data_IF_118051023348
#
_entry.id   IF_118051023348
#
_cell.length_a   1.000
_cell.length_b   1.000
_cell.length_c   1.000
_cell.angle_alpha   90.00
_cell.angle_beta   90.00
_cell.angle_gamma   90.00
#
_symmetry.space_group_name_H-M   'P 1'
#
loop_
_entity.id
_entity.type
_entity.pdbx_description
1 polymer ?
#
# COMPACT_ATOMS: atom_id res chain seq x y z
N UNK A 1 -6.47 26.93 -56.75
CA UNK A 1 -4.37 27.32 -56.96
C UNK A 1 -4.14 27.40 -56.39
N UNK A 2 -3.67 26.56 -55.24
CA UNK A 2 -2.84 26.92 -54.20
C UNK A 2 -1.32 27.81 -54.55
N UNK A 3 -1.10 29.52 -54.38
CA UNK A 3 -0.16 30.14 -54.86
C UNK A 3 1.51 29.44 -53.93
N UNK A 4 2.38 29.22 -54.75
CA UNK A 4 3.92 28.46 -54.59
C UNK A 4 4.04 28.58 -53.15
N UNK A 5 4.06 30.24 -53.12
CA UNK A 5 4.03 30.86 -51.32
C UNK A 5 4.17 30.44 -50.08
N UNK A 6 1.78 29.71 -50.71
CA UNK A 6 1.85 28.98 -49.48
C UNK A 6 1.78 27.34 -49.12
N UNK A 7 2.79 27.16 -50.04
CA UNK A 7 3.02 25.61 -49.69
C UNK A 7 4.03 25.05 -48.62
N UNK A 8 4.65 26.18 -48.09
CA UNK A 8 5.81 25.88 -46.88
C UNK A 8 4.80 26.13 -46.04
N UNK A 9 4.42 27.18 -45.94
CA UNK A 9 3.03 27.25 -44.57
C UNK A 9 2.06 25.98 -44.43
N UNK A 10 1.77 25.31 -45.65
CA UNK A 10 0.86 24.66 -45.60
C UNK A 10 1.27 23.18 -45.12
N UNK A 11 2.37 22.90 -45.52
CA UNK A 11 3.72 21.86 -44.84
C UNK A 11 3.34 22.22 -43.13
N UNK A 12 4.23 23.03 -43.17
CA UNK A 12 4.71 23.29 -41.22
C UNK A 12 3.16 23.21 -40.26
N UNK A 13 2.29 23.69 -40.93
CA UNK A 13 0.77 23.85 -40.16
C UNK A 13 0.12 22.08 -40.25
N UNK A 14 0.42 21.22 -41.61
CA UNK A 14 0.26 19.90 -41.44
C UNK A 14 1.34 19.06 -40.52
N UNK A 15 2.68 18.99 -40.64
CA UNK A 15 3.56 18.29 -39.52
C UNK A 15 2.98 19.34 -37.96
N UNK A 16 2.72 20.51 -37.57
CA UNK A 16 2.29 20.65 -36.65
C UNK A 16 1.12 19.64 -35.98
N UNK A 17 -0.02 19.76 -36.66
CA UNK A 17 -1.04 19.05 -36.40
C UNK A 17 -0.41 16.97 -36.50
N UNK A 18 0.58 16.93 -37.17
CA UNK A 18 0.79 15.64 -37.23
C UNK A 18 1.67 15.15 -35.45
N UNK A 19 2.37 16.45 -35.34
CA UNK A 19 3.08 16.28 -33.92
C UNK A 19 2.47 16.16 -32.94
N UNK A 20 0.86 17.15 -33.31
CA UNK A 20 -0.42 17.23 -32.00
C UNK A 20 -1.35 15.48 -31.59
N UNK A 21 -1.05 15.13 -33.09
CA UNK A 21 -2.16 13.56 -32.97
C UNK A 21 -1.30 12.76 -32.25
N UNK A 22 0.34 13.16 -32.79
CA UNK A 22 1.23 11.67 -32.14
C UNK A 22 1.13 12.20 -30.64
N UNK A 23 1.14 13.10 -30.15
CA UNK A 23 1.60 13.97 -28.81
C UNK A 23 0.28 13.11 -28.01
N UNK A 24 -1.01 13.91 -28.63
CA UNK A 24 -2.10 13.10 -27.71
C UNK A 24 -2.31 11.97 -28.27
N UNK A 25 -2.28 10.90 -28.86
CA UNK A 25 -2.44 9.59 -29.20
C UNK A 25 -1.11 9.08 -28.06
N UNK A 26 0.27 9.44 -27.82
CA UNK A 26 0.74 8.86 -26.82
C UNK A 26 0.51 9.35 -25.19
N UNK A 27 -0.19 10.48 -25.09
CA UNK A 27 -0.99 10.75 -23.96
C UNK A 27 -2.02 10.36 -23.71
N UNK A 28 -2.91 9.83 -25.12
CA UNK A 28 -3.98 8.75 -24.44
C UNK A 28 -3.60 6.88 -23.94
N UNK A 29 -2.81 6.64 -24.94
CA UNK A 29 -2.10 5.30 -24.43
C UNK A 29 -1.52 5.36 -22.80
N UNK A 30 -0.75 6.65 -22.41
CA UNK A 30 -0.43 6.40 -21.29
C UNK A 30 -1.11 6.65 -20.15
N UNK A 31 -1.58 7.32 -20.25
CA UNK A 31 -2.89 7.37 -19.39
C UNK A 31 -4.17 6.03 -19.40
N UNK A 32 -4.20 5.62 -20.98
CA UNK A 32 -5.06 3.78 -20.57
C UNK A 32 -4.04 2.86 -20.12
N UNK A 33 -2.80 3.22 -19.74
CA UNK A 33 -1.64 2.41 -19.48
C UNK A 33 -1.66 2.84 -17.32
N UNK A 34 -1.95 3.69 -17.15
CA UNK A 34 -2.02 4.11 -15.83
C UNK A 34 -3.16 3.14 -14.98
N UNK A 35 -2.23 2.22 -14.33
CA UNK A 35 -3.24 1.58 -13.25
C UNK A 35 -3.57 2.69 -12.07
N UNK A 36 -5.40 2.42 -11.71
CA UNK A 36 -6.07 3.05 -11.71
C UNK A 36 -7.00 2.25 -10.38
N UNK A 37 -7.13 2.77 -8.96
CA UNK A 37 -8.42 1.66 -7.93
C UNK A 37 -9.48 1.44 -8.50
N UNK A 38 -9.70 1.91 -9.69
CA UNK A 38 -11.19 1.34 -10.23
C UNK A 38 -10.35 0.00 -10.91
N UNK A 39 -9.67 0.50 -11.72
CA UNK A 39 -9.18 -1.26 -12.66
C UNK A 39 -8.62 -2.47 -11.24
N UNK A 40 -8.08 -1.71 -10.33
CA UNK A 40 -7.91 -3.11 -9.29
C UNK A 40 -8.94 -3.56 -8.72
N UNK A 41 -9.71 -2.74 -8.87
CA UNK A 41 -11.03 -3.20 -8.44
C UNK A 41 -12.18 -4.01 -9.32
N UNK A 42 -11.96 -3.52 -10.31
CA UNK A 42 -12.30 -4.14 -11.92
C UNK A 42 -11.86 -5.66 -11.87
N UNK A 43 -10.06 -5.71 -11.53
CA UNK A 43 -9.63 -7.08 -11.78
C UNK A 43 -9.80 -7.91 -10.63
N UNK A 44 -10.13 -7.39 -8.93
CA UNK A 44 -10.44 -8.56 -7.76
C UNK A 44 -11.93 -8.83 -7.90
N UNK A 45 -12.24 -7.99 -8.52
CA UNK A 45 -14.43 -8.25 -8.37
C UNK A 45 -14.09 -9.63 -9.53
N UNK A 46 -13.55 -9.51 -11.05
CA UNK A 46 -13.64 -10.81 -11.88
C UNK A 46 -12.84 -11.61 -11.55
N UNK A 47 -12.02 -11.91 -10.43
CA UNK A 47 -11.26 -12.78 -10.09
C UNK A 47 -11.48 -13.92 -8.88
N UNK A 48 -11.83 -15.41 -9.35
CA UNK A 48 -12.28 -16.13 -8.93
C UNK A 48 -11.01 -17.47 -8.45
N UNK A 49 -10.56 -17.21 -7.58
CA UNK A 49 -9.79 -18.17 -7.00
C UNK A 49 -9.76 -19.89 -6.99
N UNK A 50 -11.22 -19.57 -6.60
CA UNK A 50 -11.63 -21.52 -6.59
C UNK A 50 -12.11 -22.27 -7.75
N UNK A 51 -10.85 -21.66 -9.19
CA UNK A 51 -10.93 -21.74 -10.58
C UNK A 51 -9.84 -21.52 -11.20
N UNK A 52 -8.89 -21.23 -10.39
CA UNK A 52 -7.85 -21.12 -10.94
C UNK A 52 -6.59 -22.45 -10.95
N UNK A 53 -5.63 -22.37 -11.45
CA UNK A 53 -4.87 -23.52 -10.55
C UNK A 53 -3.67 -23.09 -10.47
N UNK A 54 -3.10 -23.48 -9.83
CA UNK A 54 -2.04 -23.11 -8.59
C UNK A 54 -1.19 -22.12 -9.78
N UNK A 55 -0.89 -22.37 -11.16
CA UNK A 55 0.42 -21.22 -11.58
C UNK A 55 -0.70 -20.24 -12.21
N UNK A 56 -1.78 -20.21 -12.57
CA UNK A 56 -2.78 -18.71 -12.96
C UNK A 56 -2.91 -18.19 -11.30
N UNK A 57 -2.76 -19.40 -10.26
CA UNK A 57 -3.30 -18.01 -8.86
C UNK A 57 -2.25 -17.33 -9.20
N UNK A 58 -0.77 -17.93 -8.98
CA UNK A 58 0.75 -17.61 -8.65
C UNK A 58 0.33 -15.82 -9.62
N UNK A 59 0.27 -16.13 -11.27
CA UNK A 59 0.27 -15.26 -12.10
C UNK A 59 -0.34 -13.84 -11.87
N UNK A 60 -2.20 -14.40 -11.24
CA UNK A 60 -3.39 -13.36 -10.67
C UNK A 60 -2.95 -12.22 -9.55
N UNK A 61 -2.07 -12.97 -8.19
CA UNK A 61 -0.99 -12.36 -7.54
C UNK A 61 -0.21 -11.38 -7.53
N UNK A 62 0.50 -11.88 -7.86
CA UNK A 62 1.59 -11.31 -9.11
C UNK A 62 1.18 -9.93 -9.94
N UNK A 63 0.08 -10.12 -10.47
CA UNK A 63 -0.41 -8.92 -11.35
C UNK A 63 -0.81 -8.26 -10.68
N UNK A 64 -1.63 -8.50 -9.49
CA UNK A 64 -2.47 -7.84 -8.33
C UNK A 64 -1.64 -6.57 -7.45
N UNK A 65 -0.28 -7.78 -7.02
CA UNK A 65 0.74 -7.19 -6.86
C UNK A 65 1.66 -6.14 -7.42
N UNK A 66 1.54 -6.15 -8.52
CA UNK A 66 2.62 -4.84 -9.73
C UNK A 66 1.30 -4.00 -9.96
N UNK A 67 -0.14 -4.18 -9.75
CA UNK A 67 -1.28 -3.17 -9.65
C UNK A 67 -1.21 -2.30 -8.64
N UNK A 68 -0.96 -2.88 -7.44
CA UNK A 68 -0.75 -2.69 -5.90
C UNK A 68 -0.13 -1.43 -5.92
N UNK A 69 1.38 -1.79 -6.06
CA UNK A 69 2.94 -1.28 -6.07
C UNK A 69 2.87 0.04 -7.30
N UNK A 70 2.21 0.40 -8.22
CA UNK A 70 1.74 1.31 -9.76
C UNK A 70 0.88 2.62 -8.90
N UNK A 71 0.22 2.56 -7.61
CA UNK A 71 -0.84 3.13 -7.07
C UNK A 71 0.35 4.15 -6.75
N UNK A 72 -0.80 5.50 -5.92
CA UNK A 72 0.01 6.45 -5.23
C UNK A 72 -0.23 5.82 -3.71
N UNK A 73 0.03 6.55 -2.92
CA UNK A 73 -0.20 6.60 -1.30
C UNK A 73 -2.18 6.42 -0.93
N UNK A 74 -2.25 7.44 -1.83
CA UNK A 74 -3.87 7.97 -1.62
C UNK A 74 -4.53 7.40 -2.29
N UNK A 75 -4.27 6.66 -3.28
CA UNK A 75 -5.24 5.68 -4.20
C UNK A 75 -4.78 4.60 -3.24
N UNK A 76 -4.16 4.14 -2.93
CA UNK A 76 -3.73 2.73 -2.00
C UNK A 76 -4.71 2.84 -0.74
N UNK A 77 -4.83 3.87 0.01
CA UNK A 77 -5.51 4.38 0.98
C UNK A 77 -6.52 3.92 0.45
N UNK A 78 -7.66 4.64 -0.21
CA UNK A 78 -8.82 4.45 -1.06
C UNK A 78 -9.46 3.24 -1.17
N UNK A 79 -8.47 2.21 -1.60
CA UNK A 79 -8.97 1.06 -1.46
C UNK A 79 -8.80 0.08 -0.83
N UNK A 80 -7.98 0.82 0.80
CA UNK A 80 -8.37 -0.14 2.10
C UNK A 80 -9.99 0.10 2.54
N UNK A 81 -10.68 1.30 2.38
CA UNK A 81 -12.01 1.59 2.72
C UNK A 81 -12.58 0.65 2.12
N UNK A 82 -12.32 -0.06 1.04
CA UNK A 82 -13.66 -1.19 0.38
C UNK A 82 -13.09 -2.01 0.91
N UNK A 83 -14.09 -2.76 1.38
CA UNK A 83 -14.20 -4.09 1.99
C UNK A 83 -14.14 -5.64 0.93
N UNK A 84 -13.63 -5.01 -0.64
CA UNK A 84 -13.67 -6.09 -1.42
C UNK A 84 -12.39 -6.26 -1.43
N UNK A 85 -11.36 -5.45 -1.01
CA UNK A 85 -10.02 -5.87 -0.61
C UNK A 85 -9.64 -7.22 0.23
N UNK A 86 -10.34 -7.33 1.23
CA UNK A 86 -10.45 -8.47 1.87
C UNK A 86 -10.77 -9.89 1.57
N UNK A 87 -11.91 -9.78 0.79
CA UNK A 87 -12.52 -11.00 0.00
C UNK A 87 -11.43 -12.23 -0.43
N UNK A 88 -10.53 -11.53 -1.19
CA UNK A 88 -9.78 -11.66 -2.38
C UNK A 88 -8.46 -12.26 -1.49
N UNK A 89 -7.78 -11.63 -0.26
CA UNK A 89 -6.54 -11.92 0.03
C UNK A 89 -7.22 -12.96 1.32
N UNK A 90 -8.46 -13.41 1.83
CA UNK A 90 -9.19 -14.15 2.46
C UNK A 90 -8.97 -15.82 2.30
N UNK A 91 -9.07 -15.64 0.74
CA UNK A 91 -8.91 -16.62 -0.48
C UNK A 91 -7.69 -17.35 -0.97
N UNK A 92 -6.40 -16.84 -0.25
CA UNK A 92 -5.00 -17.05 -0.30
C UNK A 92 -4.88 -17.69 0.53
N UNK A 93 -4.12 -18.86 -0.29
CA UNK A 93 -3.05 -19.75 1.21
C UNK A 93 -2.20 -18.80 2.02
N UNK A 94 -1.32 -19.55 2.80
CA UNK A 94 -0.73 -18.62 3.62
C UNK A 94 0.87 -18.28 3.08
N UNK A 95 1.01 -19.09 2.03
CA UNK A 95 1.86 -19.00 1.24
C UNK A 95 1.75 -18.39 0.20
N UNK A 96 0.83 -18.08 -0.37
CA UNK A 96 0.63 -15.98 -1.33
C UNK A 96 0.03 -15.50 -0.41
N UNK A 97 -0.27 -15.52 0.81
CA UNK A 97 -0.03 -14.35 1.21
C UNK A 97 1.03 -13.55 1.37
N UNK A 98 1.79 -14.92 1.85
CA UNK A 98 3.23 -14.40 2.65
C UNK A 98 3.95 -13.56 0.84
N UNK A 99 3.90 -14.50 -0.16
CA UNK A 99 4.44 -13.81 -1.03
C UNK A 99 3.92 -12.30 -1.62
N UNK A 100 2.63 -12.33 -1.39
CA UNK A 100 2.14 -11.31 -1.64
C UNK A 100 2.64 -9.64 -0.46
N UNK A 101 2.59 -10.37 0.79
CA UNK A 101 2.85 -9.30 1.27
C UNK A 101 4.41 -8.79 0.82
N UNK A 102 5.33 -9.46 0.95
CA UNK A 102 6.25 -9.33 0.59
C UNK A 102 6.56 -8.61 -0.67
N UNK A 103 5.90 -8.81 -1.77
CA UNK A 103 5.57 -8.07 -2.79
C UNK A 103 4.82 -6.40 -3.06
N UNK A 104 4.40 -6.25 -2.38
CA UNK A 104 3.97 -5.45 -1.94
C UNK A 104 4.08 -4.22 -0.67
N UNK A 105 4.25 -4.62 0.48
CA UNK A 105 4.87 -3.77 1.72
C UNK A 105 5.79 -3.30 1.51
N UNK A 106 7.07 -3.18 0.70
CA UNK A 106 7.90 -2.46 0.92
C UNK A 106 8.09 -1.56 0.13
N UNK A 107 6.71 -1.32 -1.14
CA UNK A 107 6.49 -0.05 -1.70
C UNK A 107 5.17 0.58 -1.04
N UNK A 108 4.99 0.08 -0.26
CA UNK A 108 3.36 0.65 1.02
C UNK A 108 4.26 1.17 2.04
N UNK A 109 5.29 0.95 2.39
CA UNK A 109 6.19 1.46 4.06
C UNK A 109 7.20 2.53 2.77
N UNK A 110 7.71 2.41 1.76
CA UNK A 110 8.40 3.26 1.32
C UNK A 110 7.46 4.52 1.14
N UNK A 111 6.39 4.49 0.37
CA UNK A 111 5.25 5.83 0.33
C UNK A 111 4.77 6.37 1.68
N UNK A 112 4.52 5.34 2.88
CA UNK A 112 4.38 6.23 4.16
C UNK A 112 5.66 6.72 4.77
N UNK A 113 6.55 6.14 4.51
CA UNK A 113 8.08 7.34 5.04
C UNK A 113 7.92 8.26 3.87
N UNK A 114 7.82 8.15 3.07
CA UNK A 114 8.13 9.73 2.01
C UNK A 114 6.74 10.21 2.52
N UNK A 115 6.17 10.45 2.60
CA UNK A 115 4.75 10.88 2.97
C UNK A 115 4.84 11.70 4.22
N UNK A 116 5.60 11.30 5.06
CA UNK A 116 6.10 11.66 6.64
C UNK A 116 7.12 12.62 6.54
N UNK A 117 7.96 12.09 5.60
CA UNK A 117 9.03 13.02 4.88
C UNK A 117 8.85 14.71 4.64
N UNK A 118 7.67 14.47 3.70
CA UNK A 118 7.28 15.67 3.40
C UNK A 118 6.23 16.18 3.81
N UNK A 119 6.08 16.16 5.28
CA UNK A 119 5.14 17.04 6.36
C UNK A 119 5.87 17.81 6.90
N UNK A 120 5.22 19.09 6.90
CA UNK A 120 6.18 20.30 7.99
C UNK A 120 6.41 19.45 9.87
N UNK A 121 7.86 19.85 9.96
CA UNK A 121 8.08 19.43 11.32
C UNK A 121 7.34 19.11 12.30
N UNK A 122 6.38 20.02 12.59
CA UNK A 122 5.33 20.67 13.40
C UNK A 122 4.15 19.22 13.41
N UNK A 123 4.25 18.93 12.06
CA UNK A 123 3.10 17.93 11.80
C UNK A 123 3.42 16.95 12.30
N UNK A 124 4.81 16.27 11.61
CA UNK A 124 5.42 15.21 11.93
C UNK A 124 5.33 14.85 13.20
N UNK A 125 5.85 15.93 14.21
CA UNK A 125 5.51 15.63 15.33
C UNK A 125 4.56 15.27 16.13
N UNK A 126 3.37 16.07 15.68
CA UNK A 126 1.86 16.27 16.12
C UNK A 126 1.53 14.43 15.70
N UNK A 127 1.90 14.34 14.27
CA UNK A 127 1.33 12.58 14.13
C UNK A 127 2.37 11.32 14.75
N UNK A 128 3.36 11.54 15.27
CA UNK A 128 4.06 10.91 16.46
C UNK A 128 3.25 10.75 17.67
N UNK A 129 3.24 11.77 18.33
CA UNK A 129 2.50 11.80 19.30
C UNK A 129 0.86 11.26 19.68
N UNK A 130 0.42 11.59 18.35
CA UNK A 130 -0.89 11.06 18.53
C UNK A 130 -0.97 9.99 18.19
N UNK A 131 -0.36 9.25 17.31
CA UNK A 131 0.49 7.54 17.31
C UNK A 131 0.69 6.78 18.64
N UNK A 132 1.72 7.31 19.53
CA UNK A 132 2.07 7.39 20.49
C UNK A 132 0.66 7.07 21.91
N UNK A 133 -0.06 7.71 21.39
CA UNK A 133 -1.41 8.45 22.59
C UNK A 133 -2.15 6.81 22.30
N UNK A 134 -2.42 7.06 21.33
CA UNK A 134 -3.56 5.60 20.58
C UNK A 134 -3.09 4.65 21.05
N UNK A 135 -1.33 4.31 21.02
CA UNK A 135 -0.96 2.68 20.90
C UNK A 135 -1.08 2.73 22.97
N UNK A 136 -0.78 3.82 23.35
CA UNK A 136 -1.05 3.94 25.13
C UNK A 136 -2.43 3.42 25.48
N UNK A 137 -2.85 4.28 25.00
CA UNK A 137 -4.90 4.03 25.22
C UNK A 137 -5.18 2.43 24.65
N UNK A 138 -4.32 2.02 24.20
CA UNK A 138 -5.07 0.43 23.30
C UNK A 138 -4.39 -0.53 24.66
N UNK A 139 -3.09 -0.11 24.05
CA UNK A 139 -2.18 -1.56 25.62
C UNK A 139 -3.06 -1.26 26.91
N UNK A 140 -3.52 0.48 27.65
CA UNK A 140 -4.49 0.50 28.82
C UNK A 140 -5.81 -0.46 28.47
N UNK A 141 -6.38 -0.30 27.76
CA UNK A 141 -7.43 -1.31 27.35
C UNK A 141 -7.56 -2.41 27.73
N UNK A 142 -6.24 -2.93 26.62
CA UNK A 142 -5.52 -4.49 27.08
C UNK A 142 -5.42 -5.08 28.80
N UNK A 143 -4.80 -4.31 28.99
CA UNK A 143 -4.46 -4.75 30.59
C UNK A 143 -5.35 -4.52 31.48
N UNK A 144 -6.66 -3.30 31.12
CA UNK A 144 -7.55 -3.80 31.65
C UNK A 144 -8.70 -4.67 31.80
N UNK A 145 -8.89 -5.22 30.37
CA UNK A 145 -9.85 -5.76 30.21
C UNK A 145 -9.38 -7.34 30.45
N UNK A 146 -8.06 -7.31 29.96
CA UNK A 146 -7.24 -8.62 29.72
C UNK A 146 -7.54 -9.74 28.63
N UNK A 147 -7.99 -8.65 27.49
CA UNK A 147 -8.51 -9.36 26.45
C UNK A 147 -7.51 -8.38 25.23
N UNK A 148 -7.08 -9.58 24.16
CA UNK A 148 -6.57 -8.65 22.76
C UNK A 148 -7.79 -7.93 22.36
N UNK A 149 -7.44 -6.39 21.85
CA UNK A 149 -8.48 -5.72 21.10
C UNK A 149 -9.02 -6.84 20.07
N UNK A 150 -10.67 -6.74 19.88
CA UNK A 150 -11.42 -7.59 18.86
C UNK A 150 -10.60 -7.06 17.46
N UNK A 151 -10.41 -8.15 16.67
CA UNK A 151 -9.90 -7.63 15.13
C UNK A 151 -10.59 -6.92 14.86
N UNK A 152 -10.43 -5.32 14.28
CA UNK A 152 -11.60 -4.51 13.67
C UNK A 152 -12.09 -5.26 13.01
N UNK A 153 -13.73 -4.72 12.75
CA UNK A 153 -14.25 -5.34 11.71
C UNK A 153 -14.13 -5.73 10.49
N UNK A 154 -13.17 -5.07 9.96
CA UNK A 154 -12.77 -4.91 8.62
C UNK A 154 -11.06 -5.83 8.59
N UNK A 155 -10.37 -6.29 9.88
CA UNK A 155 -8.94 -6.45 9.97
C UNK A 155 -8.88 -7.71 9.46
N UNK A 156 -8.21 -8.21 8.21
CA UNK A 156 -7.88 -9.61 8.18
C UNK A 156 -6.87 -10.30 9.40
N UNK A 157 -7.32 -11.46 10.12
CA UNK A 157 -7.00 -12.30 11.21
C UNK A 157 -5.48 -12.55 10.51
N UNK A 158 -4.51 -11.94 10.46
CA UNK A 158 -3.37 -12.51 10.72
C UNK A 158 -2.76 -14.10 11.17
N UNK A 159 -2.58 -15.13 10.62
CA UNK A 159 -1.24 -16.08 11.48
C UNK A 159 -0.03 -15.43 11.88
N UNK A 160 0.50 -15.96 12.80
CA UNK A 160 1.36 -15.06 13.82
C UNK A 160 2.80 -14.94 12.89
N UNK A 161 3.12 -16.09 11.53
CA UNK A 161 4.34 -15.91 10.66
C UNK A 161 3.94 -14.88 10.19
N UNK A 162 2.61 -14.62 9.43
CA UNK A 162 2.54 -13.33 8.69
C UNK A 162 2.58 -12.17 9.34
N UNK A 163 1.95 -12.15 10.61
CA UNK A 163 2.35 -11.26 11.68
C UNK A 163 3.81 -10.73 11.98
N UNK A 164 4.71 -11.46 12.45
CA UNK A 164 5.66 -11.36 12.28
C UNK A 164 6.91 -11.04 10.86
N UNK A 165 6.36 -11.39 9.75
CA UNK A 165 6.47 -11.17 8.93
C UNK A 165 6.43 -9.87 8.27
N UNK A 166 5.25 -9.31 8.77
CA UNK A 166 4.98 -7.57 8.21
C UNK A 166 5.56 -7.01 9.24
N UNK A 167 6.42 -7.17 10.66
CA UNK A 167 6.96 -6.58 11.58
C UNK A 167 8.21 -6.50 10.51
N UNK A 168 8.67 -7.56 10.50
CA UNK A 168 9.95 -7.95 9.82
C UNK A 168 10.35 -6.92 8.45
N UNK A 169 8.98 -6.94 7.34
CA UNK A 169 9.50 -5.97 6.08
C UNK A 169 9.36 -4.64 6.73
N UNK A 170 8.26 -4.71 7.72
CA UNK A 170 8.41 -3.33 7.76
C UNK A 170 9.50 -2.29 9.02
N UNK A 171 10.16 -2.72 10.10
CA UNK A 171 11.40 -2.39 10.34
C UNK A 171 12.43 -2.47 9.16
N UNK A 172 12.98 -3.60 8.35
CA UNK A 172 13.28 -3.41 7.14
C UNK A 172 13.47 -2.02 6.73
N UNK A 173 12.26 -2.01 6.11
CA UNK A 173 11.67 -0.75 5.64
C UNK A 173 11.94 0.52 5.87
N UNK A 174 11.93 0.57 6.95
CA UNK A 174 12.14 1.52 7.69
C UNK A 174 13.69 2.00 8.33
N UNK A 175 14.52 0.84 8.79
CA UNK A 175 15.66 0.98 8.53
C UNK A 175 16.67 1.57 7.36
N UNK A 176 16.13 0.87 5.92
CA UNK A 176 16.72 1.27 5.05
C UNK A 176 16.26 2.56 4.32
N UNK A 177 15.21 2.84 4.16
CA UNK A 177 14.50 3.97 3.29
C UNK A 177 14.60 4.70 3.90
N UNK A 178 14.36 5.24 5.34
CA UNK A 178 14.09 6.50 6.53
C UNK A 178 15.23 7.46 6.73
N UNK A 179 15.19 8.59 6.44
CA UNK A 179 16.09 9.45 6.97
C UNK A 179 16.81 9.44 8.35
N UNK A 180 17.96 10.17 8.53
CA UNK A 180 18.21 9.75 9.73
C UNK A 180 17.47 10.94 11.13
N UNK A 181 16.66 12.06 10.52
CA UNK A 181 15.95 12.31 10.74
C UNK A 181 14.81 11.75 11.70
N UNK A 182 14.21 11.25 10.61
CA UNK A 182 13.04 10.49 10.80
C UNK A 182 12.78 9.61 11.54
N UNK A 183 14.28 8.70 11.58
CA UNK A 183 14.64 8.02 12.45
C UNK A 183 14.70 8.30 13.91
N UNK A 184 14.86 9.23 14.08
CA UNK A 184 15.20 9.81 15.64
C UNK A 184 13.87 10.51 15.74
N UNK A 185 12.99 11.18 15.20
CA UNK A 185 11.69 11.71 15.67
C UNK A 185 10.24 10.19 15.78
N UNK A 186 11.11 9.47 14.78
CA UNK A 186 9.75 7.84 15.10
C UNK A 186 10.49 7.31 16.19
N UNK A 187 11.69 7.16 16.77
CA UNK A 187 12.07 6.47 17.67
C UNK A 187 11.48 5.88 19.08
N UNK A 188 11.00 7.64 19.70
CA UNK A 188 9.61 7.18 20.94
C UNK A 188 8.65 6.45 20.37
N UNK A 189 8.12 6.34 19.25
CA UNK A 189 7.03 5.46 18.75
C UNK A 189 7.68 3.99 18.41
N UNK A 190 8.48 3.62 18.08
CA UNK A 190 8.79 2.32 18.08
C UNK A 190 9.16 1.78 19.18
N UNK A 191 10.33 2.64 20.36
CA UNK A 191 9.59 1.94 21.74
C UNK A 191 8.29 1.28 22.24
N UNK A 192 7.74 2.30 21.62
CA UNK A 192 6.00 2.12 22.38
C UNK A 192 5.50 1.02 21.59
N UNK A 193 5.94 0.73 20.33
CA UNK A 193 4.97 -0.16 19.64
C UNK A 193 5.81 -1.79 19.99
N UNK A 194 7.23 -1.55 20.40
CA UNK A 194 7.64 -2.55 21.15
C UNK A 194 7.31 -3.04 22.67
N UNK A 195 6.96 -2.18 23.17
CA UNK A 195 5.81 -2.08 24.75
C UNK A 195 4.71 -2.96 24.34
N UNK A 196 3.82 -2.49 23.33
CA UNK A 196 2.52 -3.17 23.19
C UNK A 196 2.88 -4.29 22.36
N UNK A 197 3.44 -4.58 21.71
CA UNK A 197 3.45 -5.80 21.20
C UNK A 197 4.35 -7.16 21.93
N UNK A 198 5.29 -6.38 23.21
CA UNK A 198 5.28 -7.47 24.50
C UNK A 198 3.85 -7.79 25.27
N UNK A 199 3.51 -6.90 25.61
CA UNK A 199 2.21 -7.04 25.89
C UNK A 199 1.59 -7.65 25.78
N UNK A 200 1.00 -7.76 23.96
CA UNK A 200 0.25 -8.76 23.90
C UNK A 200 0.82 -9.89 23.40
N UNK A 201 2.12 -10.03 23.53
CA UNK A 201 2.45 -11.46 23.93
C UNK A 201 2.11 -11.86 25.07
N UNK A 202 2.43 -11.57 25.84
CA UNK A 202 2.26 -12.02 27.34
C UNK A 202 0.62 -12.37 27.38
N UNK A 203 -0.28 -11.46 27.18
CA UNK A 203 -1.69 -11.82 27.54
C UNK A 203 -2.06 -13.47 26.01
N UNK A 204 -1.84 -13.41 25.09
CA UNK A 204 -1.68 -14.49 24.62
C UNK A 204 -1.18 -15.73 25.23
N UNK A 205 0.44 -15.68 25.61
CA UNK A 205 0.64 -16.67 25.88
C UNK A 205 -0.26 -17.31 27.86
N UNK A 206 -0.93 -16.41 28.17
CA UNK A 206 -1.75 -16.78 29.83
C UNK A 206 -3.41 -16.73 29.26
N UNK A 207 -3.70 -16.75 27.68
CA UNK A 207 -4.84 -17.08 26.88
C UNK A 207 -4.95 -18.91 26.63
N UNK A 208 -3.64 -19.36 26.00
CA UNK A 208 -3.06 -21.13 26.10
C UNK A 208 -3.34 -21.31 26.69
N UNK A 209 -4.22 -22.67 26.87
CA UNK A 209 -4.37 -23.91 28.17
C UNK A 209 -2.78 -24.37 28.25
#
# INVERSE_FOLDING_TARGET
MISQRQRPILIAVAALVLIWIVAFAGYRIAQNAKVTPDKVRAYTTGLDFSRLTAAERAAAIQKLAAMLNALTLDERQGLRLDHSAYKWFAQMTEAEKSAFLQATMPTGFKQMIGAFENLPPDKRQRAVRQAIKQMKDEREKMASTGQLPPPGTNTVVLSQDLQDQVTKIGLQSFYSQSSAETKAELAPFLEELQRTMESSRMLRDRQQP
#
